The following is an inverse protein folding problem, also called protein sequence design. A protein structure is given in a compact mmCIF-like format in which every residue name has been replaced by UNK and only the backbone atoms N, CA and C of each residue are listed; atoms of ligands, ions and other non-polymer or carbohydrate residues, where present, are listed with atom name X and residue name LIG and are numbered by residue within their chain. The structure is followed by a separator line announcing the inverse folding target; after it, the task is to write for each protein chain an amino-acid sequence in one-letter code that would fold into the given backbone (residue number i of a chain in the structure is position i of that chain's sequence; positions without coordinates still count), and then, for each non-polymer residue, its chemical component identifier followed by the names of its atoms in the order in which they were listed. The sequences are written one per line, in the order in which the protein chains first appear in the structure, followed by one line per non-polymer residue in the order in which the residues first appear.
data_IF_814498326490
#
_entry.id   IF_814498326490
#
_cell.length_a   1.000
_cell.length_b   1.000
_cell.length_c   1.000
_cell.angle_alpha   90.00
_cell.angle_beta   90.00
_cell.angle_gamma   90.00
#
_symmetry.space_group_name_H-M   'P 1'
#
loop_
_entity.id
_entity.type
_entity.pdbx_description
1 polymer ?
#
# COMPACT_ATOMS: atom_id res chain seq x y z
N UNK A 1 -36.98 35.86 53.48
CA UNK A 1 -37.19 36.16 52.12
C UNK A 1 -36.19 36.51 51.06
N UNK A 2 -35.39 35.03 50.53
CA UNK A 2 -34.55 35.45 49.27
C UNK A 2 -35.04 35.57 48.13
N UNK A 3 -35.15 36.89 47.39
CA UNK A 3 -35.71 36.98 46.13
C UNK A 3 -34.99 36.33 45.37
N UNK A 4 -35.26 35.18 44.62
CA UNK A 4 -34.48 34.46 43.65
C UNK A 4 -34.84 35.25 42.23
N UNK A 5 -33.59 36.06 41.82
CA UNK A 5 -33.64 36.52 40.43
C UNK A 5 -33.20 35.69 39.25
N UNK A 6 -34.13 35.32 38.81
CA UNK A 6 -34.16 34.81 37.59
C UNK A 6 -33.29 35.42 36.27
N UNK A 7 -32.39 34.97 35.80
CA UNK A 7 -31.44 35.51 34.41
C UNK A 7 -32.37 35.71 33.41
N UNK A 8 -32.88 36.40 32.59
CA UNK A 8 -33.33 36.36 31.10
C UNK A 8 -32.85 35.09 30.58
N UNK A 9 -33.63 34.51 30.08
CA UNK A 9 -33.25 33.31 28.96
C UNK A 9 -33.29 34.32 27.68
N UNK A 10 -31.75 34.49 27.32
CA UNK A 10 -31.89 35.40 26.05
C UNK A 10 -32.25 34.04 24.71
N UNK A 11 -33.36 34.06 23.99
CA UNK A 11 -33.67 33.26 23.10
C UNK A 11 -32.61 33.14 22.12
N UNK A 12 -32.08 32.81 21.09
CA UNK A 12 -31.08 32.86 19.81
C UNK A 12 -32.53 33.97 18.89
N UNK A 13 -31.68 34.41 17.81
CA UNK A 13 -32.61 34.92 16.71
C UNK A 13 -32.96 34.32 15.77
N UNK A 14 -33.18 34.79 14.69
CA UNK A 14 -33.74 33.64 13.76
C UNK A 14 -32.80 33.89 12.73
N UNK A 15 -32.36 35.49 12.94
CA UNK A 15 -31.12 36.09 12.05
C UNK A 15 -29.73 35.30 12.25
N UNK A 16 -29.09 35.09 13.74
CA UNK A 16 -28.29 34.27 14.23
C UNK A 16 -28.34 32.97 13.99
N UNK A 17 -29.37 32.28 13.64
CA UNK A 17 -29.54 31.06 13.57
C UNK A 17 -29.73 30.81 11.75
N UNK A 18 -30.22 31.96 11.31
CA UNK A 18 -29.14 32.23 9.19
C UNK A 18 -28.26 31.90 9.38
N UNK A 19 -27.11 32.97 10.08
CA UNK A 19 -26.12 32.95 10.05
C UNK A 19 -25.46 31.65 10.02
N UNK A 20 -25.44 31.29 11.37
CA UNK A 20 -24.53 30.04 11.52
C UNK A 20 -25.04 29.42 10.59
N UNK A 21 -26.01 28.50 9.89
CA UNK A 21 -26.39 27.40 9.07
C UNK A 21 -25.83 27.95 8.46
N UNK A 22 -25.81 29.36 7.12
CA UNK A 22 -25.24 29.69 6.20
C UNK A 22 -23.55 29.48 6.18
N UNK A 23 -22.74 29.96 7.65
CA UNK A 23 -21.42 29.60 7.70
C UNK A 23 -21.13 27.70 7.48
N UNK A 24 -22.02 27.20 8.68
CA UNK A 24 -21.87 25.99 8.41
C UNK A 24 -21.60 25.15 7.01
N UNK A 25 -22.60 25.48 6.22
CA UNK A 25 -22.69 25.33 4.61
C UNK A 25 -21.55 25.53 3.58
N UNK A 26 -21.07 26.58 4.44
CA UNK A 26 -19.59 27.38 3.37
C UNK A 26 -18.51 26.55 3.85
N UNK A 27 -18.53 26.52 5.18
CA UNK A 27 -17.29 25.20 5.43
C UNK A 27 -17.87 23.73 5.39
N UNK A 28 -19.02 23.51 5.69
CA UNK A 28 -19.20 21.93 4.47
C UNK A 28 -18.84 21.66 3.29
N UNK A 29 -19.49 22.45 2.30
CA UNK A 29 -18.59 22.68 1.03
C UNK A 29 -17.12 22.63 1.12
N UNK A 30 -16.71 23.62 1.79
CA UNK A 30 -15.05 23.24 1.29
C UNK A 30 -14.21 21.94 1.99
N UNK A 31 -15.28 21.52 3.29
CA UNK A 31 -14.94 20.20 3.32
C UNK A 31 -14.37 18.90 2.63
N UNK A 32 -15.76 18.85 1.56
CA UNK A 32 -16.03 17.85 0.85
C UNK A 32 -14.78 17.63 -0.25
N UNK A 33 -14.25 18.88 -0.89
CA UNK A 33 -13.63 18.93 -1.90
C UNK A 33 -12.22 18.60 -1.79
N UNK A 34 -11.78 18.97 0.40
CA UNK A 34 -10.16 18.73 0.60
C UNK A 34 -10.51 16.71 0.80
N UNK A 35 -11.64 16.02 1.21
CA UNK A 35 -12.06 14.40 1.12
C UNK A 35 -11.47 13.58 -0.42
N UNK A 36 -11.58 14.21 -1.18
CA UNK A 36 -11.32 13.98 -2.93
C UNK A 36 -10.08 13.31 -2.88
N UNK A 37 -9.10 13.41 -2.70
CA UNK A 37 -7.79 13.30 -2.26
C UNK A 37 -6.85 12.74 -1.28
N UNK A 38 -7.84 12.82 0.20
CA UNK A 38 -7.30 12.07 1.20
C UNK A 38 -6.98 10.74 1.31
N UNK A 39 -8.81 10.34 1.11
CA UNK A 39 -9.32 8.61 0.89
C UNK A 39 -8.77 7.85 0.07
N UNK A 40 -8.34 8.41 -1.19
CA UNK A 40 -7.87 7.23 -1.98
C UNK A 40 -6.34 7.65 -1.78
N UNK A 41 -5.44 8.35 -1.13
CA UNK A 41 -4.23 8.09 -0.44
C UNK A 41 -4.01 7.50 0.41
N UNK A 42 -5.06 7.60 1.34
CA UNK A 42 -5.45 5.95 2.74
C UNK A 42 -5.59 5.02 2.13
N UNK A 43 -6.41 5.08 1.16
CA UNK A 43 -6.20 3.41 0.91
C UNK A 43 -5.33 2.86 -0.05
N UNK A 44 -4.08 3.37 -0.53
CA UNK A 44 -3.05 3.27 -1.37
C UNK A 44 -1.93 2.62 -0.47
N UNK A 45 -2.13 3.90 0.62
CA UNK A 45 -0.69 2.95 1.98
C UNK A 45 -1.39 2.26 2.65
N UNK A 46 -2.41 2.09 2.47
CA UNK A 46 -3.20 0.91 3.64
C UNK A 46 -2.89 -0.57 3.04
N UNK A 47 -3.04 -0.06 1.59
CA UNK A 47 -2.63 -1.72 0.58
C UNK A 47 -0.62 -2.09 0.59
N UNK A 48 -0.16 -0.92 0.49
CA UNK A 48 1.38 -0.65 0.40
C UNK A 48 1.50 -1.53 1.66
N UNK A 49 1.20 -1.00 3.34
CA UNK A 49 1.76 -1.19 3.98
C UNK A 49 1.29 -3.03 4.67
N UNK A 50 0.21 -3.45 3.77
CA UNK A 50 -0.22 -4.40 3.85
C UNK A 50 0.69 -5.61 3.28
N UNK A 51 0.87 -4.73 2.00
CA UNK A 51 1.71 -5.62 1.25
C UNK A 51 3.51 -5.70 1.87
N UNK A 52 4.51 -4.81 2.35
CA UNK A 52 4.70 -4.63 3.13
C UNK A 52 5.33 -5.82 4.43
N UNK A 53 4.09 -5.83 4.92
CA UNK A 53 4.09 -6.21 6.31
C UNK A 53 3.66 -7.54 6.16
N UNK A 54 3.07 -8.57 5.04
CA UNK A 54 3.44 -9.75 4.30
C UNK A 54 4.74 -10.05 4.02
N UNK A 55 5.26 -9.40 3.21
CA UNK A 55 6.77 -9.92 2.88
C UNK A 55 7.88 -9.46 3.40
N UNK A 56 7.93 -8.57 4.65
CA UNK A 56 8.32 -9.03 5.91
C UNK A 56 8.02 -10.07 7.01
N UNK A 57 7.06 -10.94 6.85
CA UNK A 57 6.51 -11.62 7.79
C UNK A 57 6.79 -12.92 7.18
N UNK A 58 6.60 -12.79 5.18
CA UNK A 58 7.36 -14.19 5.10
C UNK A 58 8.76 -14.35 4.99
N UNK A 59 9.19 -13.19 5.30
CA UNK A 59 11.18 -13.23 4.91
C UNK A 59 10.96 -13.95 6.53
N UNK A 60 10.51 -13.37 7.54
CA UNK A 60 10.55 -13.55 8.96
C UNK A 60 10.57 -15.23 9.41
N UNK A 61 9.19 -15.52 8.44
CA UNK A 61 8.68 -17.50 8.59
C UNK A 61 9.96 -18.11 7.91
N UNK A 62 10.16 -17.75 7.01
CA UNK A 62 11.15 -18.15 6.07
C UNK A 62 12.69 -19.00 6.96
N UNK A 63 13.16 -17.83 7.52
CA UNK A 63 14.40 -17.85 9.02
C UNK A 63 14.23 -18.39 9.27
N UNK A 64 12.97 -18.34 10.35
CA UNK A 64 12.55 -19.16 11.85
C UNK A 64 12.31 -20.60 11.22
N UNK A 65 11.80 -20.80 10.73
CA UNK A 65 11.39 -21.81 10.44
C UNK A 65 11.99 -22.71 9.57
N UNK A 66 13.44 -22.12 9.02
CA UNK A 66 14.32 -22.35 8.09
C UNK A 66 13.57 -23.35 6.87
N UNK A 67 12.56 -22.80 6.43
CA UNK A 67 12.35 -23.08 5.10
C UNK A 67 11.63 -22.55 4.17
N UNK A 68 11.89 -22.56 2.87
CA UNK A 68 11.24 -21.82 1.75
C UNK A 68 9.93 -21.10 2.14
N UNK A 69 9.80 -19.95 2.16
CA UNK A 69 8.43 -18.78 1.77
C UNK A 69 8.55 -18.99 0.65
N UNK A 70 7.04 -19.26 -0.08
CA UNK A 70 6.74 -18.66 -1.51
C UNK A 70 6.06 -17.94 -1.91
N UNK A 71 5.85 -16.74 -2.67
CA UNK A 71 5.44 -15.83 -2.72
C UNK A 71 4.85 -15.35 -4.16
N UNK A 72 3.55 -15.69 -4.25
CA UNK A 72 2.67 -15.76 -5.89
C UNK A 72 2.30 -14.48 -5.79
N UNK A 73 2.44 -13.26 -7.23
CA UNK A 73 1.59 -12.00 -7.03
C UNK A 73 -0.08 -12.55 -7.70
N UNK A 74 -1.11 -12.73 -7.84
CA UNK A 74 -2.06 -13.56 -8.78
C UNK A 74 -3.15 -12.20 -8.61
N UNK A 75 -3.79 -12.09 -10.04
CA UNK A 75 -4.53 -11.04 -10.49
C UNK A 75 -3.80 -9.97 -10.52
N UNK A 76 -4.60 -8.44 -10.27
CA UNK A 76 -4.33 -7.39 -10.23
C UNK A 76 -4.11 -7.11 -8.79
N UNK A 77 -4.85 -7.96 -7.63
CA UNK A 77 -4.94 -7.69 -6.70
C UNK A 77 -4.61 -7.89 -5.43
N UNK A 78 -3.63 -9.57 -5.86
CA UNK A 78 -3.88 -10.37 -4.88
C UNK A 78 -2.06 -10.85 -4.22
N UNK A 79 -2.00 -11.24 -3.35
CA UNK A 79 -0.69 -11.80 -2.82
C UNK A 79 -0.65 -13.23 -2.58
N UNK A 80 -0.57 -14.44 -2.57
CA UNK A 80 -0.70 -15.44 -2.09
C UNK A 80 0.81 -16.05 -1.44
N UNK A 81 1.09 -16.34 -0.17
CA UNK A 81 2.24 -16.74 0.75
C UNK A 81 1.73 -18.28 0.71
N UNK A 82 2.78 -19.34 0.91
CA UNK A 82 2.94 -20.32 1.09
C UNK A 82 4.85 -21.08 1.16
N UNK A 83 4.16 -21.76 2.29
CA UNK A 83 5.36 -22.44 3.00
C UNK A 83 5.72 -23.57 2.02
N UNK A 84 7.07 -23.47 1.52
CA UNK A 84 7.65 -25.05 1.43
C UNK A 84 7.91 -25.99 1.83
N UNK A 85 7.22 -27.52 1.87
CA UNK A 85 7.51 -28.59 2.69
C UNK A 85 8.08 -29.84 1.88
N UNK A 86 9.06 -29.99 2.17
CA UNK A 86 9.79 -31.29 1.45
C UNK A 86 8.78 -32.69 2.10
N UNK A 87 8.56 -32.94 3.21
CA UNK A 87 7.80 -33.79 3.97
C UNK A 87 6.48 -33.51 4.58
N UNK A 88 5.61 -34.09 4.89
CA UNK A 88 4.44 -33.84 5.80
C UNK A 88 3.35 -33.00 5.04
N UNK A 89 2.02 -32.50 5.63
CA UNK A 89 1.04 -31.90 4.91
C UNK A 89 1.64 -30.13 4.99
N UNK A 90 2.19 -29.46 4.08
CA UNK A 90 2.10 -28.29 4.54
C UNK A 90 0.56 -27.23 5.16
N UNK A 91 0.71 -26.33 5.89
CA UNK A 91 -0.38 -25.65 6.06
C UNK A 91 -0.63 -24.57 4.81
N UNK A 92 -2.07 -24.64 4.77
CA UNK A 92 -2.72 -23.67 3.64
C UNK A 92 -2.42 -22.86 3.36
N UNK A 93 -2.01 -22.32 1.76
CA UNK A 93 -1.45 -21.06 1.66
C UNK A 93 -2.28 -19.72 2.25
N UNK A 94 -1.82 -18.71 2.42
CA UNK A 94 -2.07 -17.84 2.46
C UNK A 94 -2.61 -16.64 1.90
N UNK A 95 -3.72 -16.34 0.86
CA UNK A 95 -3.96 -15.56 0.03
C UNK A 95 -4.47 -13.59 0.71
N UNK A 96 -3.74 -13.23 0.48
CA UNK A 96 -4.65 -11.55 0.84
C UNK A 96 -4.25 -10.51 -0.30
N UNK A 97 -5.54 -10.17 -0.13
CA UNK A 97 -6.31 -8.71 -1.32
C UNK A 97 -6.04 -7.71 -1.45
N UNK A 98 -6.00 -6.86 -1.82
CA UNK A 98 -5.44 -5.17 -1.75
C UNK A 98 -6.76 -4.66 -1.48
N UNK A 99 -7.24 -4.06 -0.67
CA UNK A 99 -8.74 -3.28 -0.67
C UNK A 99 -8.76 -2.01 -1.07
N UNK A 100 -10.07 -1.41 -1.31
CA UNK A 100 -9.74 -0.07 -1.58
C UNK A 100 -9.77 0.08 -2.75
N UNK A 101 -9.33 -0.70 -3.71
CA UNK A 101 -9.44 -0.37 -5.89
C UNK A 101 -7.88 0.12 -5.91
N UNK A 102 -6.86 -0.64 -4.67
CA UNK A 102 -5.28 -0.69 -5.16
C UNK A 102 -5.31 -2.00 -5.95
N UNK A 103 -4.89 -1.99 -7.21
CA UNK A 103 -4.20 -2.76 -7.90
C UNK A 103 -2.58 -2.54 -8.15
N UNK A 104 -1.75 -3.56 -8.93
CA UNK A 104 -1.02 -3.76 -9.50
C UNK A 104 -0.90 -2.96 -10.99
N UNK A 105 -0.03 -1.41 -10.68
CA UNK A 105 -0.40 -0.71 -11.51
C UNK A 105 1.27 -0.14 -11.76
N UNK A 106 1.74 0.40 -12.90
CA UNK A 106 2.63 1.41 -13.46
C UNK A 106 1.84 2.83 -14.13
N UNK A 107 2.33 4.12 -13.42
CA UNK A 107 1.47 5.30 -13.80
C UNK A 107 2.16 5.36 -15.70
N UNK A 108 1.50 5.35 -16.32
CA UNK A 108 2.31 5.80 -17.48
C UNK A 108 1.79 7.42 -18.17
N UNK A 109 0.44 7.66 -17.46
CA UNK A 109 0.31 9.08 -17.88
C UNK A 109 -0.33 10.01 -16.64
N UNK A 110 -0.28 10.80 -16.06
CA UNK A 110 1.21 11.21 -15.93
C UNK A 110 2.27 10.20 -15.77
N UNK A 111 3.69 9.75 -16.48
CA UNK A 111 4.66 8.59 -16.29
C UNK A 111 5.77 9.26 -15.09
N UNK A 112 5.23 7.96 -14.57
CA UNK A 112 5.77 8.29 -13.00
C UNK A 112 7.62 7.44 -12.94
N UNK A 113 8.53 8.04 -12.55
CA UNK A 113 9.85 7.49 -13.22
C UNK A 113 9.93 6.32 -11.97
N UNK A 114 10.89 5.72 -12.45
CA UNK A 114 11.35 4.36 -11.62
C UNK A 114 11.28 4.87 -9.97
N UNK A 115 11.72 3.79 -8.95
CA UNK A 115 12.52 4.39 -7.52
C UNK A 115 13.67 5.00 -7.91
N UNK A 116 14.06 5.67 -6.63
CA UNK A 116 15.94 6.20 -7.15
C UNK A 116 16.92 5.07 -6.46
N UNK A 117 18.29 5.01 -7.08
CA UNK A 117 18.76 4.22 -6.76
C UNK A 117 19.19 4.22 -5.08
N UNK A 118 19.64 3.06 -4.76
CA UNK A 118 20.28 2.22 -5.13
C UNK A 118 18.77 0.94 -5.54
N UNK A 119 18.08 1.30 -5.84
CA UNK A 119 16.66 0.57 -5.56
C UNK A 119 15.78 0.60 -7.27
N UNK A 120 16.50 1.35 -7.86
CA UNK A 120 16.03 1.34 -8.97
C UNK A 120 15.68 0.16 -10.22
N UNK A 121 15.15 -1.03 -9.50
CA UNK A 121 15.20 -2.17 -10.65
C UNK A 121 14.48 -1.99 -11.47
N UNK A 122 13.51 -0.84 -11.96
CA UNK A 122 13.05 -1.02 -13.19
C UNK A 122 11.48 -0.67 -13.20
N UNK A 123 10.61 -0.44 -14.34
CA UNK A 123 9.45 -0.04 -13.97
C UNK A 123 8.12 -0.33 -15.23
N UNK A 124 8.76 -1.44 -16.34
CA UNK A 124 8.47 -1.58 -17.21
C UNK A 124 7.20 -2.83 -17.00
N UNK A 125 7.15 -2.99 -15.80
CA UNK A 125 5.99 -3.61 -15.41
C UNK A 125 6.13 -3.62 -13.53
N UNK A 126 4.20 -3.28 -13.50
CA UNK A 126 3.41 -3.48 -12.35
C UNK A 126 4.42 -4.20 -11.00
N UNK A 127 4.86 -5.61 -11.52
CA UNK A 127 5.36 -6.54 -11.02
C UNK A 127 6.74 -6.42 -12.03
N UNK A 128 8.24 -6.58 -11.35
CA UNK A 128 8.72 -6.07 -12.04
C UNK A 128 10.41 -6.76 -11.18
N UNK A 129 10.66 -8.31 -11.10
CA UNK A 129 11.73 -8.87 -10.89
C UNK A 129 12.66 -9.31 -11.72
N UNK A 130 14.30 -8.91 -11.79
CA UNK A 130 15.41 -9.38 -12.72
C UNK A 130 15.18 -9.26 -14.03
N UNK A 131 14.12 -8.40 -14.60
CA UNK A 131 13.78 -8.76 -16.53
C UNK A 131 13.24 -10.18 -16.46
N UNK A 132 12.24 -10.32 -15.33
CA UNK A 132 11.20 -11.92 -15.97
C UNK A 132 10.29 -11.04 -16.33
N UNK A 133 10.44 -11.38 -18.01
CA UNK A 133 8.73 -10.65 -18.57
C UNK A 133 8.09 -11.54 -18.74
N UNK A 134 6.49 -11.84 -18.36
CA UNK A 134 5.73 -12.69 -18.78
C UNK A 134 4.96 -13.63 -17.36
N UNK A 135 3.78 -12.88 -16.91
CA UNK A 135 3.04 -13.58 -16.13
C UNK A 135 3.71 -13.22 -14.30
N UNK A 136 3.18 -13.31 -13.69
CA UNK A 136 3.03 -13.00 -12.11
C UNK A 136 4.49 -13.86 -11.70
N UNK A 137 5.42 -13.07 -11.28
CA UNK A 137 6.65 -14.09 -10.83
C UNK A 137 6.74 -14.76 -9.93
N UNK A 138 6.80 -16.45 -9.76
CA UNK A 138 7.15 -17.06 -8.25
C UNK A 138 8.61 -17.02 -7.69
N UNK A 139 8.01 -16.00 -6.62
CA UNK A 139 9.48 -15.91 -5.81
C UNK A 139 8.87 -16.41 -4.43
N UNK A 140 10.64 -16.53 -4.05
CA UNK A 140 11.16 -16.83 -2.86
C UNK A 140 11.53 -16.48 -2.11
N UNK A 141 11.60 -16.62 -0.20
CA UNK A 141 12.60 -16.15 0.31
C UNK A 141 13.38 -17.54 1.29
N UNK A 142 14.56 -17.60 0.82
CA UNK A 142 15.19 -18.87 1.07
C UNK A 142 14.91 -18.83 2.96
N UNK A 143 15.98 -19.81 3.27
CA UNK A 143 16.05 -20.02 4.87
C UNK A 143 17.02 -18.62 5.53
N UNK A 144 18.26 -18.61 5.01
CA UNK A 144 18.93 -17.43 5.55
C UNK A 144 18.73 -16.06 5.21
N UNK A 145 17.06 -15.96 4.50
CA UNK A 145 16.40 -14.65 4.03
C UNK A 145 16.48 -13.92 3.07
N UNK A 146 17.49 -14.36 2.35
CA UNK A 146 17.50 -13.75 0.52
C UNK A 146 15.90 -13.85 -0.22
N UNK A 147 16.07 -13.35 -1.42
CA UNK A 147 15.11 -13.29 -2.07
C UNK A 147 15.59 -13.78 -3.69
N UNK A 148 14.77 -14.48 -3.91
CA UNK A 148 15.48 -15.67 -5.49
C UNK A 148 14.10 -16.08 -5.96
N UNK A 149 14.09 -16.38 -7.55
CA UNK A 149 13.20 -16.77 -8.29
C UNK A 149 12.92 -18.18 -8.06
N UNK A 150 12.19 -18.71 -9.21
CA UNK A 150 11.80 -19.64 -9.23
C UNK A 150 12.96 -20.67 -10.01
N UNK A 151 14.05 -20.36 -10.44
CA UNK A 151 15.24 -20.99 -10.67
C UNK A 151 16.26 -20.95 -9.66
N UNK A 152 15.97 -20.65 -8.35
CA UNK A 152 16.87 -20.23 -7.81
C UNK A 152 18.04 -19.30 -7.52
N UNK A 153 17.90 -18.42 -8.22
CA UNK A 153 18.72 -17.02 -8.47
C UNK A 153 18.46 -15.63 -7.85
N UNK A 154 19.13 -15.17 -7.33
CA UNK A 154 18.93 -14.19 -6.58
C UNK A 154 18.36 -13.31 -7.35
N UNK A 155 17.19 -12.16 -6.95
CA UNK A 155 16.41 -11.27 -7.33
C UNK A 155 16.13 -10.24 -6.95
N UNK A 156 16.53 -9.01 -7.89
CA UNK A 156 16.05 -7.62 -7.04
C UNK A 156 14.50 -7.76 -7.75
N UNK A 157 14.07 -6.43 -7.18
CA UNK A 157 12.68 -6.11 -7.88
C UNK A 157 11.51 -5.30 -7.36
N UNK A 158 11.10 -4.67 -7.78
CA UNK A 158 10.00 -3.45 -7.35
C UNK A 158 8.42 -4.22 -7.52
N UNK A 159 7.97 -4.03 -7.21
CA UNK A 159 6.17 -3.88 -7.10
C UNK A 159 5.65 -2.67 -6.50
N UNK A 160 4.95 -1.94 -7.99
CA UNK A 160 4.29 -1.35 -8.19
C UNK A 160 2.63 -1.36 -7.79
N UNK A 161 2.08 -0.33 -6.97
CA UNK A 161 0.57 -0.15 -6.56
C UNK A 161 -0.20 1.14 -7.46
N UNK A 162 -1.39 0.98 -7.26
CA UNK A 162 -2.20 2.76 -7.48
C UNK A 162 -3.12 1.90 -7.47
N UNK A 163 -3.87 3.89 -7.95
CA UNK A 163 -5.64 3.52 -7.75
C UNK A 163 -5.52 3.96 -9.25
N UNK A 164 -6.32 3.24 -10.61
CA UNK A 164 -6.53 3.98 -11.40
C UNK A 164 -6.83 5.26 -11.78
N UNK A 165 -6.50 6.24 -12.33
CA UNK A 165 -6.87 7.50 -13.13
C UNK A 165 -6.15 8.24 -11.58
N UNK A 166 -5.67 7.83 -10.64
CA UNK A 166 -5.11 8.54 -9.43
C UNK A 166 -3.50 8.57 -9.16
N UNK A 167 -2.53 9.56 -10.20
CA UNK A 167 -1.26 9.25 -10.28
C UNK A 167 -0.88 9.52 -8.59
N UNK A 168 -0.93 10.33 -8.06
CA UNK A 168 -1.08 10.86 -6.50
C UNK A 168 -1.03 9.59 -5.43
N UNK A 169 -1.23 8.42 -5.74
CA UNK A 169 -1.57 7.01 -5.34
C UNK A 169 -0.49 5.55 -5.28
N UNK A 170 0.63 6.59 -6.19
CA UNK A 170 1.29 5.75 -6.75
C UNK A 170 2.01 5.28 -5.55
N UNK A 171 2.93 4.08 -5.00
CA UNK A 171 3.16 3.25 -4.57
C UNK A 171 4.31 2.20 -4.81
N UNK A 172 4.93 2.08 -4.49
CA UNK A 172 6.18 0.80 -5.08
C UNK A 172 6.59 0.30 -3.41
N UNK A 173 6.80 -1.00 -3.60
CA UNK A 173 7.90 -1.90 -2.69
C UNK A 173 8.84 -2.53 -3.41
N UNK A 174 9.89 -2.41 -3.09
CA UNK A 174 11.24 -3.25 -3.63
C UNK A 174 11.75 -3.73 -2.31
N UNK A 175 12.17 -5.19 -3.33
CA UNK A 175 12.83 -6.21 -2.34
C UNK A 175 14.26 -6.60 -3.09
N UNK A 176 15.53 -6.33 -2.08
CA UNK A 176 16.69 -6.67 -2.26
C UNK A 176 16.99 -8.51 -2.36
N UNK A 177 17.49 -8.84 -3.42
CA UNK A 177 17.94 -10.38 -3.46
C UNK A 177 18.51 -10.74 -2.28
N UNK A 178 20.17 -9.85 -2.26
CA UNK A 178 20.97 -10.15 -1.52
C UNK A 178 20.55 -11.00 -0.04
N UNK A 179 19.72 -10.04 0.39
CA UNK A 179 19.45 -9.77 1.60
C UNK A 179 18.19 -9.68 2.07
N UNK A 180 16.96 -9.89 1.09
CA UNK A 180 15.80 -10.01 1.24
C UNK A 180 14.81 -8.84 2.06
N UNK A 181 15.81 -7.45 1.65
CA UNK A 181 15.19 -6.69 2.64
C UNK A 181 14.01 -5.85 1.84
N UNK A 182 12.92 -5.34 2.52
CA UNK A 182 11.94 -4.80 1.88
C UNK A 182 12.00 -3.42 2.00
N UNK A 183 12.09 -2.44 1.53
CA UNK A 183 11.47 -0.85 1.13
C UNK A 183 10.41 -0.90 0.86
N UNK A 184 10.01 0.27 1.35
CA UNK A 184 8.43 1.15 0.55
C UNK A 184 8.84 2.64 0.11
N UNK A 185 8.16 2.25 -1.10
CA UNK A 185 8.64 4.27 -1.30
C UNK A 185 6.79 5.01 -1.86
N UNK A 186 6.67 5.72 -1.25
CA UNK A 186 5.16 6.76 -1.85
C UNK A 186 5.70 7.99 -2.76
N UNK A 187 4.80 7.75 -3.47
CA UNK A 187 5.12 9.20 -4.74
C UNK A 187 4.31 10.19 -4.09
N UNK A 188 5.31 11.94 -3.99
CA UNK A 188 4.74 12.66 -3.30
C UNK A 188 3.74 13.98 -5.16
N UNK A 189 3.71 13.06 -5.68
CA UNK A 189 3.39 14.29 -7.00
C UNK A 189 4.80 14.64 -7.91
N UNK A 190 6.01 14.84 -7.23
CA UNK A 190 7.43 15.22 -8.09
C UNK A 190 8.18 14.27 -7.46
N UNK A 191 8.36 13.14 -6.71
CA UNK A 191 9.43 12.37 -5.95
C UNK A 191 8.99 11.31 -5.76
N UNK A 192 9.81 10.14 -5.59
CA UNK A 192 9.66 9.27 -4.79
C UNK A 192 9.96 9.23 -3.30
N UNK A 193 9.31 8.97 -2.12
CA UNK A 193 10.27 9.50 -0.55
C UNK A 193 10.18 7.99 -0.27
N UNK A 194 10.88 7.64 0.48
CA UNK A 194 10.90 6.51 1.28
C UNK A 194 10.29 6.30 3.04
#
# INVERSE_FOLDING_TARGET
MKKHHSKPQSGFSLLEALIAVTLIMILAGMAVMNFGSVLPNAKANSAMDQMLYQLRSARARAIAHRREVQIQFVGTNQMTISELWITGTPPPPTTVSFEGGAIYMVFTAPAIPDIPAPYNFGNSAPIFFGGISGGPPIMRFTTNGSFIDGGNTLVNGTVFLGISGKPSTARAVSVLGATGRVREYHWDGTQWQE
#
